data_IF_879053386260
#
_entry.id   IF_879053386260
#
_cell.length_a   1.000
_cell.length_b   1.000
_cell.length_c   1.000
_cell.angle_alpha   90.00
_cell.angle_beta   90.00
_cell.angle_gamma   90.00
#
_symmetry.space_group_name_H-M   'P 1'
#
loop_
_entity.id
_entity.type
_entity.pdbx_description
1 polymer ?
#
# COMPACT_ATOMS: atom_id res chain seq x y z
N UNK A 1 -1.20 26.66 -8.43
CA UNK A 1 -2.30 25.71 -9.36
C UNK A 1 -2.42 24.55 -8.15
N UNK A 2 -3.31 24.77 -7.48
CA UNK A 2 -3.59 23.69 -6.19
C UNK A 2 -4.57 22.57 -7.35
N UNK A 3 -3.46 21.38 -7.52
CA UNK A 3 -3.80 20.32 -8.47
C UNK A 3 -5.10 19.70 -7.70
N UNK A 4 -5.88 19.58 -8.21
CA UNK A 4 -7.43 18.85 -8.46
C UNK A 4 -6.69 17.27 -7.92
N UNK A 5 -5.68 16.75 -6.72
CA UNK A 5 -5.39 15.32 -6.49
C UNK A 5 -6.54 14.88 -6.61
N UNK A 6 -6.56 14.10 -7.75
CA UNK A 6 -7.61 13.18 -8.22
C UNK A 6 -7.96 12.21 -7.04
N UNK A 7 -9.16 11.90 -6.82
CA UNK A 7 -10.07 11.51 -5.50
C UNK A 7 -9.08 9.83 -5.81
N UNK A 8 -8.31 9.56 -5.16
CA UNK A 8 -7.45 8.58 -5.15
C UNK A 8 -8.47 7.79 -4.11
N UNK A 9 -9.43 6.98 -4.76
CA UNK A 9 -10.32 6.43 -3.95
C UNK A 9 -9.18 5.67 -2.81
N UNK A 10 -9.27 6.08 -1.34
CA UNK A 10 -8.68 5.29 -0.70
C UNK A 10 -8.27 3.96 -1.14
N UNK A 11 -7.15 3.54 -0.83
CA UNK A 11 -6.63 2.43 -1.14
C UNK A 11 -7.15 1.14 -0.25
N UNK A 12 -8.24 0.00 -0.29
CA UNK A 12 -8.83 -0.61 0.67
C UNK A 12 -7.91 -1.33 1.40
N UNK A 13 -7.11 -1.35 0.97
CA UNK A 13 -5.84 -1.93 1.88
C UNK A 13 -4.44 -1.22 2.00
N UNK A 14 -3.87 -1.32 3.29
CA UNK A 14 -3.10 -0.19 3.40
C UNK A 14 -1.93 -1.02 4.54
N UNK A 15 -0.11 -0.85 4.42
CA UNK A 15 0.45 -1.33 5.25
C UNK A 15 1.33 -0.32 6.29
N UNK A 16 0.99 -0.74 7.29
CA UNK A 16 2.16 0.50 8.14
C UNK A 16 2.84 -0.08 9.13
N UNK A 17 4.03 0.54 9.94
CA UNK A 17 4.92 -0.32 10.70
C UNK A 17 4.12 -0.31 12.12
N UNK A 18 4.82 -1.48 13.15
CA UNK A 18 4.30 -1.64 13.87
C UNK A 18 4.79 -2.38 14.71
N UNK A 19 6.33 -1.53 15.31
CA UNK A 19 7.55 -1.39 16.36
C UNK A 19 8.17 -2.34 15.11
N UNK A 20 8.65 -3.62 15.40
CA UNK A 20 9.83 -3.93 14.17
C UNK A 20 9.20 -4.67 13.45
N UNK A 21 7.62 -4.62 13.35
CA UNK A 21 7.42 -5.76 11.97
C UNK A 21 6.17 -5.06 11.31
N UNK A 22 5.59 -4.98 9.96
CA UNK A 22 4.74 -4.79 9.05
C UNK A 22 3.69 -5.25 9.23
N UNK A 23 2.18 -4.03 9.47
CA UNK A 23 0.62 -4.96 9.80
C UNK A 23 0.41 -4.38 8.29
N UNK A 24 -0.25 -4.95 7.29
CA UNK A 24 -1.58 -5.15 6.52
C UNK A 24 -2.90 -4.59 7.24
N UNK A 25 -3.77 -3.38 7.08
CA UNK A 25 -4.87 -3.12 7.51
C UNK A 25 -5.49 -3.22 6.09
N UNK A 26 -6.67 -3.41 6.41
CA UNK A 26 -8.38 -3.43 5.25
C UNK A 26 -9.13 -2.39 5.66
N UNK A 27 -9.20 -1.45 5.52
CA UNK A 27 -10.12 -0.56 5.15
C UNK A 27 -11.46 -0.76 4.27
N UNK A 28 -12.45 -1.07 5.29
CA UNK A 28 -13.87 -1.63 5.19
C UNK A 28 -15.25 -0.39 5.07
N UNK A 29 -15.49 0.24 4.16
CA UNK A 29 -16.54 1.13 4.26
C UNK A 29 -17.83 0.96 4.71
N UNK A 30 -18.18 0.40 5.51
CA UNK A 30 -19.82 -0.28 5.60
C UNK A 30 -20.47 1.31 5.67
N UNK A 31 -21.26 1.63 5.23
CA UNK A 31 -22.09 2.75 5.17
C UNK A 31 -21.29 3.91 5.62
N UNK A 32 -21.70 4.45 6.69
CA UNK A 32 -20.87 5.71 7.22
C UNK A 32 -19.56 5.09 8.05
N UNK A 33 -19.68 3.62 8.52
CA UNK A 33 -18.28 3.33 9.35
C UNK A 33 -17.04 3.03 8.63
N UNK A 34 -15.83 3.60 9.18
CA UNK A 34 -15.19 3.25 8.37
C UNK A 34 -14.63 2.17 9.93
N UNK A 35 -14.49 0.72 9.55
CA UNK A 35 -14.10 -0.41 10.27
C UNK A 35 -12.37 -0.76 9.58
N UNK A 36 -11.14 -0.76 10.46
CA UNK A 36 -9.89 -0.87 10.08
C UNK A 36 -10.15 -2.43 10.88
N UNK A 37 -9.63 -3.59 9.59
CA UNK A 37 -9.44 -5.13 9.63
C UNK A 37 -7.90 -5.07 9.55
N UNK A 38 -7.03 -6.18 10.75
CA UNK A 38 -5.78 -6.67 10.39
C UNK A 38 -5.70 -7.81 9.54
N UNK A 39 -5.25 -7.32 8.58
CA UNK A 39 -5.08 -9.32 7.47
C UNK A 39 -4.01 -9.48 8.20
N UNK A 40 -2.67 -9.33 8.47
CA UNK A 40 -1.74 -10.14 8.81
C UNK A 40 0.00 -9.43 8.94
N UNK A 41 0.84 -9.70 9.92
CA UNK A 41 1.73 -9.27 9.89
C UNK A 41 2.92 -9.68 10.03
N UNK A 42 4.02 -8.81 8.68
CA UNK A 42 5.35 -9.50 8.07
C UNK A 42 6.38 -9.33 9.17
N UNK A 43 7.66 -9.79 8.90
CA UNK A 43 8.69 -8.85 9.48
C UNK A 43 8.96 -8.66 8.63
N UNK A 44 8.96 -8.14 7.29
CA UNK A 44 9.69 -6.81 6.21
C UNK A 44 8.46 -6.38 5.70
N UNK A 45 9.37 -5.11 5.28
CA UNK A 45 8.05 -4.16 4.78
C UNK A 45 8.10 -4.29 3.03
N UNK A 46 8.82 -5.12 2.75
CA UNK A 46 8.52 -5.62 1.02
C UNK A 46 7.33 -7.02 1.00
N UNK A 47 7.16 -7.80 1.80
CA UNK A 47 6.33 -8.61 2.02
C UNK A 47 4.84 -8.31 2.67
N UNK A 48 4.53 -6.83 3.12
CA UNK A 48 3.71 -6.26 3.87
C UNK A 48 3.07 -5.38 2.19
N UNK A 49 4.34 -4.85 1.55
CA UNK A 49 4.07 -4.31 0.63
C UNK A 49 3.17 -5.42 -0.72
N UNK A 50 4.07 -6.16 -0.93
CA UNK A 50 3.52 -7.25 -2.08
C UNK A 50 2.02 -7.67 -1.95
N UNK A 51 2.02 -7.82 -0.21
CA UNK A 51 0.15 -8.47 0.20
C UNK A 51 -0.23 -6.98 -0.23
N UNK A 52 -0.23 -6.03 0.10
CA UNK A 52 -1.24 -4.88 0.12
C UNK A 52 -1.08 -4.59 -1.09
N UNK A 53 -0.55 -4.84 -2.40
CA UNK A 53 -0.95 -4.86 -3.86
C UNK A 53 -1.67 -5.94 -4.01
N UNK A 54 -1.11 -7.11 -4.16
CA UNK A 54 -2.27 -8.38 -4.38
C UNK A 54 -3.43 -8.03 -3.73
N UNK A 55 -4.06 -7.63 -2.89
CA UNK A 55 -5.14 -7.25 -1.62
C UNK A 55 -5.65 -6.28 -2.66
N UNK A 56 -5.20 -5.04 -2.80
CA UNK A 56 -5.82 -4.21 -3.87
C UNK A 56 -5.95 -4.49 -5.30
N UNK A 57 -5.30 -5.65 -5.48
CA UNK A 57 -5.52 -5.96 -6.74
C UNK A 57 -4.60 -4.99 -8.13
N UNK A 58 -3.66 -4.18 -7.05
CA UNK A 58 -2.45 -3.46 -8.13
C UNK A 58 -1.61 -4.35 -8.95
N UNK A 59 -1.00 -3.87 -10.21
CA UNK A 59 -0.08 -4.85 -10.77
C UNK A 59 0.95 -3.74 -9.46
N UNK A 60 1.74 -5.25 -9.28
CA UNK A 60 3.27 -5.18 -8.63
C UNK A 60 3.89 -4.94 -9.70
N UNK A 61 4.47 -3.52 -9.65
CA UNK A 61 5.72 -3.47 -11.20
C UNK A 61 6.44 -3.69 -9.97
N UNK A 62 7.54 -4.52 -9.74
CA UNK A 62 8.87 -4.41 -8.95
C UNK A 62 9.54 -3.17 -9.16
N UNK A 63 10.04 -2.67 -8.18
CA UNK A 63 10.68 -1.36 -8.75
C UNK A 63 11.95 -1.34 -9.09
N UNK A 64 11.70 -1.85 -10.94
CA UNK A 64 12.32 -1.37 -12.07
C UNK A 64 13.87 -0.70 -11.76
N UNK A 65 14.63 -1.61 -10.81
CA UNK A 65 16.25 -1.26 -10.85
C UNK A 65 16.67 0.04 -11.49
N UNK A 66 16.24 1.16 -11.28
CA UNK A 66 16.41 2.55 -12.36
C UNK A 66 17.75 1.93 -12.64
N UNK A 67 17.66 1.90 -13.89
CA UNK A 67 18.90 1.79 -15.53
C UNK A 67 19.10 3.49 -15.14
N UNK A 68 19.83 4.02 -14.38
CA UNK A 68 20.31 5.55 -14.06
C UNK A 68 20.96 5.75 -15.74
N UNK A 69 20.14 6.13 -16.40
CA UNK A 69 20.55 6.83 -17.79
C UNK A 69 21.27 7.97 -17.24
N UNK A 70 22.64 7.83 -16.60
CA UNK A 70 23.59 8.62 -16.45
C UNK A 70 23.72 8.57 -18.26
N UNK A 71 23.51 9.74 -18.72
CA UNK A 71 24.16 10.09 -19.95
C UNK A 71 25.63 10.44 -19.88
N UNK A 72 26.71 9.53 -20.48
CA UNK A 72 28.35 10.31 -20.34
C UNK A 72 27.68 11.25 -21.36
#
# INVERSE_FOLDING_TARGET
MWNQRKKIRRPKYSYAPVGSRWAVYHWLEIGDIVTVDKVGEFPTSEEARKECYRLNGWKYEEPEKRKNNLKY
#
